data_IF_040540200227
#
_entry.id   IF_040540200227
#
_cell.length_a   1.000
_cell.length_b   1.000
_cell.length_c   1.000
_cell.angle_alpha   90.00
_cell.angle_beta   90.00
_cell.angle_gamma   90.00
#
_symmetry.space_group_name_H-M   'P 1'
#
loop_
_entity.id
_entity.type
_entity.pdbx_description
1 polymer ?
#
# COMPACT_ATOMS: atom_id res chain seq x y z
N UNK A 1 -1.32 26.04 18.03
CA UNK A 1 -2.53 25.52 17.96
C UNK A 1 -2.92 25.18 16.43
N UNK A 2 -2.66 25.01 15.61
CA UNK A 2 -2.57 24.88 14.64
C UNK A 2 -1.97 23.26 14.68
N UNK A 3 -1.35 23.07 14.94
CA UNK A 3 -0.57 21.83 15.12
C UNK A 3 -1.48 21.16 15.31
N UNK A 4 -1.84 21.27 16.27
CA UNK A 4 -2.76 19.70 16.50
C UNK A 4 -3.47 19.44 16.03
N UNK A 5 -4.54 19.84 15.18
CA UNK A 5 -5.23 20.11 14.19
C UNK A 5 -4.64 19.20 13.17
N UNK A 6 -3.54 19.67 12.74
CA UNK A 6 -2.53 19.06 11.64
C UNK A 6 -2.22 17.29 12.22
N UNK A 7 -2.19 16.99 13.68
CA UNK A 7 -1.63 15.88 13.70
C UNK A 7 -2.95 15.15 13.93
N UNK A 8 -3.99 14.85 13.94
CA UNK A 8 -5.25 14.52 13.92
C UNK A 8 -5.69 14.20 12.50
N UNK A 9 -5.22 14.89 11.15
CA UNK A 9 -5.52 14.91 10.32
C UNK A 9 -4.13 13.76 9.31
N UNK A 10 -3.34 14.00 10.04
CA UNK A 10 -2.68 12.64 9.60
C UNK A 10 -3.06 11.25 9.94
N UNK A 11 -3.72 10.96 10.89
CA UNK A 11 -4.49 9.61 10.95
C UNK A 11 -5.21 9.10 10.02
N UNK A 12 -5.86 10.27 9.42
CA UNK A 12 -7.18 9.96 8.74
C UNK A 12 -6.61 9.92 6.98
N UNK A 13 -5.85 8.76 6.79
CA UNK A 13 -5.43 8.47 5.51
C UNK A 13 -6.68 7.72 4.85
N UNK A 14 -7.14 7.84 3.62
CA UNK A 14 -8.04 7.19 3.06
C UNK A 14 -7.57 6.17 1.85
N UNK A 15 -8.48 5.33 1.74
CA UNK A 15 -8.38 4.12 1.05
C UNK A 15 -7.28 4.48 -0.28
N UNK A 16 -8.07 5.79 -0.94
CA UNK A 16 -8.00 5.90 -2.12
C UNK A 16 -6.01 6.57 -2.20
N UNK A 17 -6.01 7.17 -1.13
CA UNK A 17 -4.63 8.09 -1.12
C UNK A 17 -3.52 6.70 -1.05
N UNK A 18 -4.01 5.81 0.07
CA UNK A 18 -3.21 4.74 -0.33
C UNK A 18 -3.02 3.63 -1.25
N UNK A 19 -3.93 3.62 -1.82
CA UNK A 19 -3.80 2.91 -3.07
C UNK A 19 -2.66 3.83 -4.11
N UNK A 20 -2.90 4.99 -4.04
CA UNK A 20 -2.31 6.54 -4.96
C UNK A 20 -0.48 5.99 -4.43
N UNK A 21 -0.26 6.10 -3.16
CA UNK A 21 1.13 5.97 -2.83
C UNK A 21 1.82 4.62 -3.43
N UNK A 22 0.74 3.67 -3.28
CA UNK A 22 1.72 1.96 -3.40
C UNK A 22 2.45 2.12 -4.94
N UNK A 23 0.82 2.63 -5.66
CA UNK A 23 1.08 2.84 -6.76
C UNK A 23 2.14 3.68 -7.67
N UNK A 24 2.53 4.93 -6.48
CA UNK A 24 2.94 5.62 -7.05
C UNK A 24 4.64 4.80 -7.09
N UNK A 25 4.98 4.44 -6.06
CA UNK A 25 6.18 3.89 -5.42
C UNK A 25 6.67 2.55 -6.55
N UNK A 26 5.62 1.77 -6.89
CA UNK A 26 5.67 0.91 -7.56
C UNK A 26 5.89 0.87 -8.66
N UNK A 27 5.43 2.00 -9.18
CA UNK A 27 5.56 2.35 -10.94
C UNK A 27 7.00 3.24 -11.02
N UNK A 28 7.26 3.98 -10.06
CA UNK A 28 9.09 4.74 -10.07
C UNK A 28 10.01 3.61 -9.22
N UNK A 29 9.70 3.05 -8.64
CA UNK A 29 10.79 2.21 -8.18
C UNK A 29 10.88 0.23 -9.32
N UNK A 30 9.69 -0.12 -9.42
CA UNK A 30 9.80 -1.37 -10.29
C UNK A 30 8.63 -1.24 -11.63
N UNK A 31 8.39 -0.57 -12.15
CA UNK A 31 7.74 -0.56 -13.02
C UNK A 31 6.40 -0.82 -13.21
N UNK A 32 5.73 -1.23 -12.29
CA UNK A 32 4.77 -2.21 -11.99
C UNK A 32 3.48 -0.82 -11.45
N UNK A 33 2.16 -1.98 -11.96
CA UNK A 33 1.33 -1.52 -11.40
C UNK A 33 0.51 -1.98 -10.11
N UNK A 34 -0.35 -1.30 -9.23
CA UNK A 34 -0.68 -1.70 -8.14
C UNK A 34 -1.69 -3.18 -8.40
N UNK A 35 -2.06 -3.27 -9.50
CA UNK A 35 -2.90 -4.81 -9.79
C UNK A 35 -1.26 -6.14 -9.90
N UNK A 36 -0.38 -5.69 -10.50
CA UNK A 36 0.70 -6.05 -10.47
C UNK A 36 1.52 -6.32 -9.61
N UNK A 37 1.58 -5.48 -8.29
CA UNK A 37 1.94 -5.58 -7.05
C UNK A 37 1.45 -6.30 -6.57
N UNK A 38 0.49 -6.40 -6.29
CA UNK A 38 -0.78 -7.49 -5.81
C UNK A 38 -0.47 -8.89 -6.28
N UNK A 39 -0.18 -9.34 -7.83
CA UNK A 39 -0.49 -10.35 -8.09
C UNK A 39 0.91 -11.39 -7.65
N UNK A 40 1.88 -10.55 -7.61
CA UNK A 40 3.25 -11.02 -7.26
C UNK A 40 3.71 -11.46 -5.59
N UNK A 41 2.48 -10.27 -5.10
CA UNK A 41 2.58 -10.73 -3.66
C UNK A 41 1.69 -11.75 -3.21
N UNK A 42 0.47 -12.49 -4.26
CA UNK A 42 0.02 -13.07 -4.11
C UNK A 42 0.66 -14.95 -4.24
N UNK A 43 1.26 -14.18 -5.29
CA UNK A 43 2.04 -15.91 -6.39
C UNK A 43 3.36 -15.96 -5.22
N UNK A 44 3.96 -15.09 -4.63
CA UNK A 44 4.91 -15.16 -4.06
C UNK A 44 6.34 -15.44 -4.55
N UNK A 45 5.97 -14.07 -5.56
CA UNK A 45 6.96 -13.90 -6.95
C UNK A 45 8.05 -12.93 -6.38
N UNK A 46 7.34 -12.04 -5.46
CA UNK A 46 8.17 -11.21 -4.85
C UNK A 46 9.46 -11.52 -3.69
N UNK A 47 9.42 -12.92 -3.52
CA UNK A 47 10.34 -12.73 -3.16
C UNK A 47 11.68 -13.90 -3.32
N UNK A 48 11.37 -13.43 -4.84
CA UNK A 48 12.69 -14.08 -5.61
C UNK A 48 13.79 -12.75 -6.25
N UNK A 49 12.73 -11.60 -5.90
CA UNK A 49 13.47 -10.37 -6.23
C UNK A 49 14.00 -9.76 -4.98
N UNK A 50 15.59 -10.70 -4.93
CA UNK A 50 16.32 -9.97 -3.61
C UNK A 50 16.68 -8.76 -3.41
N UNK A 51 17.08 -8.29 -4.47
CA UNK A 51 17.64 -6.97 -4.80
C UNK A 51 16.65 -5.53 -4.18
N UNK A 52 15.21 -6.17 -4.16
CA UNK A 52 14.34 -4.84 -3.72
C UNK A 52 13.52 -6.10 -2.95
N UNK A 53 14.19 -6.75 -2.07
CA UNK A 53 13.47 -7.40 -0.74
C UNK A 53 12.72 -6.72 0.03
N UNK A 54 13.34 -5.50 0.70
CA UNK A 54 12.87 -4.29 1.42
C UNK A 54 11.58 -3.50 1.36
N UNK A 55 12.17 -3.33 -0.43
CA UNK A 55 11.30 -2.45 -1.00
C UNK A 55 9.70 -2.90 -0.98
N UNK A 56 9.92 -4.45 -1.20
CA UNK A 56 8.51 -5.39 -1.50
C UNK A 56 7.77 -6.13 -0.39
N UNK A 57 8.71 -6.03 1.01
CA UNK A 57 8.45 -5.83 2.39
C UNK A 57 7.42 -4.39 2.97
N UNK A 58 8.10 -3.57 2.63
CA UNK A 58 7.20 -2.42 2.67
C UNK A 58 6.11 -2.36 1.66
N UNK A 59 6.23 -2.88 0.50
CA UNK A 59 4.94 -2.99 -0.32
C UNK A 59 3.58 -4.01 0.43
N UNK A 60 4.66 -5.12 0.51
CA UNK A 60 3.50 -6.07 1.15
C UNK A 60 2.63 -5.73 2.51
N UNK A 61 3.44 -4.70 3.09
CA UNK A 61 2.26 -4.04 4.42
C UNK A 61 1.94 -3.32 3.62
N UNK A 62 1.90 -2.70 2.94
CA UNK A 62 1.11 -1.45 2.45
C UNK A 62 -0.23 -1.68 1.30
N UNK A 63 0.00 -3.02 1.21
CA UNK A 63 -0.97 -3.89 0.41
C UNK A 63 -2.06 -4.56 1.40
N UNK A 64 -1.31 -5.08 2.31
CA UNK A 64 -1.66 -5.40 3.47
C UNK A 64 -3.05 -4.94 4.14
N UNK A 65 -2.45 -3.01 4.01
CA UNK A 65 -3.10 -2.63 5.00
C UNK A 65 -4.30 -1.73 4.21
N UNK A 66 -3.68 -1.71 2.72
CA UNK A 66 -5.21 -1.29 1.74
C UNK A 66 -6.47 -2.49 1.95
N UNK A 67 -6.08 -3.51 1.74
CA UNK A 67 -7.04 -4.96 1.69
C UNK A 67 -7.50 -4.90 2.95
N UNK A 68 -6.90 -4.77 4.17
CA UNK A 68 -7.79 -4.37 5.32
C UNK A 68 -9.45 -3.72 5.60
N UNK A 69 -8.09 -2.29 4.98
CA UNK A 69 -9.65 -0.79 4.36
C UNK A 69 -10.36 -1.75 3.63
N UNK A 70 -10.25 -2.04 2.75
CA UNK A 70 -11.34 -2.30 1.63
C UNK A 70 -12.32 -3.39 1.96
N UNK A 71 -11.60 -4.79 3.22
CA UNK A 71 -12.59 -5.17 3.67
C UNK A 71 -13.47 -4.66 4.52
N UNK A 72 -13.26 -3.75 5.38
CA UNK A 72 -13.97 -3.21 6.44
C UNK A 72 -14.62 -2.24 6.10
N UNK A 73 -14.60 -1.40 5.03
CA UNK A 73 -15.79 -0.79 3.84
C UNK A 73 -16.62 -1.30 3.52
N UNK A 74 -16.44 -2.75 2.92
CA UNK A 74 -17.14 -4.10 2.45
C UNK A 74 -18.02 -4.28 3.22
N UNK A 75 -17.62 -4.85 4.35
CA UNK A 75 -18.21 -5.51 5.62
C UNK A 75 -19.08 -4.68 6.35
N UNK A 76 -18.88 -3.45 5.67
CA UNK A 76 -19.87 -2.48 6.59
C UNK A 76 -21.60 -2.73 6.08
N UNK A 77 -21.56 -3.25 5.22
CA UNK A 77 -23.05 -3.37 4.79
C UNK A 77 -23.61 -4.97 5.00
#
# INVERSE_FOLDING_TARGET
MSERGRAAINYTVTLTELEAQIEEVAQRRLGLSMAEVEERIDSGEWEKDEANYELWSWLRGMVGSARAMRRHDGGMI
#
